data_IF_162556936262
#
_entry.id   IF_162556936262
#
_cell.length_a   1.000
_cell.length_b   1.000
_cell.length_c   1.000
_cell.angle_alpha   90.00
_cell.angle_beta   90.00
_cell.angle_gamma   90.00
#
_symmetry.space_group_name_H-M   'P 1'
#
loop_
_entity.id
_entity.type
_entity.pdbx_description
1 polymer ?
#
# COMPACT_ATOMS: atom_id res chain seq x y z
N UNK A 1 25.23 5.78 8.04
CA UNK A 1 25.51 5.24 6.72
C UNK A 1 24.29 6.30 6.00
N UNK A 2 24.53 6.32 4.76
CA UNK A 2 23.89 7.32 3.63
C UNK A 2 22.35 6.97 3.78
N UNK A 3 22.52 5.35 3.54
CA UNK A 3 21.46 4.95 3.67
C UNK A 3 20.00 4.76 4.98
N UNK A 4 20.65 5.57 5.98
CA UNK A 4 19.44 5.75 7.41
C UNK A 4 19.63 7.25 7.48
N UNK A 5 20.10 7.68 6.49
CA UNK A 5 20.15 9.39 6.29
C UNK A 5 18.79 9.40 5.43
N UNK A 6 18.64 9.05 4.09
CA UNK A 6 18.13 8.89 3.94
C UNK A 6 16.22 8.67 4.21
N UNK A 7 16.69 7.42 5.12
CA UNK A 7 14.93 7.01 5.44
C UNK A 7 14.89 7.88 6.47
N UNK A 8 15.34 8.75 7.34
CA UNK A 8 15.19 9.93 8.41
C UNK A 8 14.41 11.08 7.49
N UNK A 9 14.86 11.44 5.99
CA UNK A 9 14.21 12.28 5.38
C UNK A 9 13.20 11.70 4.95
N UNK A 10 12.82 10.89 4.50
CA UNK A 10 11.36 10.63 4.03
C UNK A 10 10.44 10.13 5.35
N UNK A 11 10.82 9.74 6.54
CA UNK A 11 10.30 10.06 7.58
C UNK A 11 9.70 11.17 8.07
N UNK A 12 10.45 12.51 7.57
CA UNK A 12 9.55 13.60 7.96
C UNK A 12 8.44 13.95 7.35
N UNK A 13 8.35 13.25 6.02
CA UNK A 13 7.41 13.37 5.07
C UNK A 13 6.17 12.73 5.17
N UNK A 14 6.24 11.77 6.72
CA UNK A 14 5.11 10.80 6.99
C UNK A 14 4.59 11.31 7.95
N UNK A 15 2.95 11.45 7.60
CA UNK A 15 2.07 11.67 8.53
C UNK A 15 1.45 10.18 8.86
N UNK A 16 0.14 10.33 9.67
CA UNK A 16 0.05 9.12 10.44
C UNK A 16 -1.73 9.90 9.72
N UNK A 17 -2.55 8.74 9.84
CA UNK A 17 -3.81 8.29 8.86
C UNK A 17 -4.33 7.25 8.67
N UNK A 18 -5.52 7.97 9.16
CA UNK A 18 -6.75 6.58 9.61
C UNK A 18 -7.75 6.49 7.85
N UNK A 19 -7.30 5.40 7.96
CA UNK A 19 -8.06 4.75 6.60
C UNK A 19 -8.25 3.21 7.17
N UNK A 20 -9.77 3.08 6.10
CA UNK A 20 -10.27 1.70 6.38
C UNK A 20 -9.48 0.58 5.24
N UNK A 21 -8.92 -0.98 5.70
CA UNK A 21 -8.36 -1.91 5.09
C UNK A 21 -9.05 -2.83 5.14
N UNK A 22 -8.53 -3.86 4.48
CA UNK A 22 -9.06 -5.45 4.68
C UNK A 22 -8.09 -5.64 5.77
N UNK A 23 -8.71 -5.85 6.47
CA UNK A 23 -8.29 -6.68 7.80
C UNK A 23 -7.24 -8.03 7.99
N UNK A 24 -7.74 -8.90 6.76
CA UNK A 24 -7.46 -10.12 6.59
C UNK A 24 -5.80 -10.22 5.33
N UNK A 25 -5.94 -8.86 4.81
CA UNK A 25 -5.03 -8.97 3.49
C UNK A 25 -4.02 -8.29 4.61
N UNK A 26 -4.84 -7.10 5.88
CA UNK A 26 -3.43 -6.40 6.40
C UNK A 26 -2.57 -7.50 7.47
N UNK A 27 -3.71 -8.34 8.25
CA UNK A 27 -2.78 -9.25 8.72
C UNK A 27 -2.05 -9.96 8.21
N UNK A 28 -1.86 -10.44 6.82
CA UNK A 28 -0.81 -11.19 5.89
C UNK A 28 0.47 -10.28 5.35
N UNK A 29 0.03 -9.03 4.97
CA UNK A 29 1.32 -8.18 4.91
C UNK A 29 2.42 -8.25 6.35
N UNK A 30 1.66 -7.60 7.55
CA UNK A 30 2.09 -7.96 8.84
C UNK A 30 3.02 -9.25 8.91
N UNK A 31 2.89 -10.76 8.37
CA UNK A 31 3.56 -10.99 8.78
C UNK A 31 4.31 -11.59 7.95
N UNK A 32 4.67 -10.70 5.71
CA UNK A 32 5.22 -10.77 5.45
C UNK A 32 6.09 -9.58 6.19
N UNK A 33 5.68 -9.01 6.95
CA UNK A 33 6.83 -7.75 7.34
C UNK A 33 8.04 -8.37 8.28
N UNK A 34 7.04 -9.06 8.98
CA UNK A 34 7.90 -9.91 10.24
C UNK A 34 9.08 -11.08 9.28
N UNK A 35 8.61 -11.30 8.11
CA UNK A 35 9.60 -12.70 7.83
C UNK A 35 10.66 -11.99 7.13
N UNK A 36 10.09 -10.64 6.25
CA UNK A 36 11.10 -9.86 5.79
C UNK A 36 11.90 -8.87 6.61
N UNK A 37 11.70 -8.89 7.85
CA UNK A 37 12.53 -8.10 8.81
C UNK A 37 12.51 -6.91 8.15
N UNK A 38 11.16 -6.27 8.18
CA UNK A 38 10.95 -4.50 7.65
C UNK A 38 9.80 -4.48 7.88
N UNK A 39 8.91 -3.27 7.99
CA UNK A 39 7.85 -2.35 8.65
C UNK A 39 6.77 -2.72 7.40
N UNK A 40 5.67 -3.09 8.04
CA UNK A 40 4.61 -3.56 7.26
C UNK A 40 4.19 -1.92 6.22
N UNK A 41 4.58 -0.85 7.20
CA UNK A 41 3.75 0.27 6.72
C UNK A 41 4.71 0.60 5.16
N UNK A 42 6.14 -0.07 5.06
CA UNK A 42 7.19 0.28 4.26
C UNK A 42 6.49 -0.78 2.54
N UNK A 43 6.08 -2.51 3.33
CA UNK A 43 5.16 -2.85 2.49
C UNK A 43 4.24 -2.16 1.36
N UNK A 44 3.17 -1.73 2.24
CA UNK A 44 1.94 -0.62 2.09
C UNK A 44 2.49 -0.15 0.77
N UNK A 45 3.56 0.72 1.21
CA UNK A 45 4.28 1.84 0.38
C UNK A 45 5.17 1.51 -1.01
N UNK A 46 5.02 -0.11 -0.68
CA UNK A 46 5.48 -0.53 -2.02
C UNK A 46 4.43 -0.97 -2.82
N UNK A 47 3.53 -1.57 -1.99
CA UNK A 47 1.97 -2.41 -3.00
C UNK A 47 1.84 -0.53 -3.72
N UNK A 48 1.31 0.66 -3.17
CA UNK A 48 1.39 1.76 -3.53
C UNK A 48 1.96 1.59 -4.60
N UNK A 49 2.98 1.98 -4.60
CA UNK A 49 3.99 2.50 -6.21
C UNK A 49 3.60 1.47 -7.05
N UNK A 50 3.58 0.19 -6.53
CA UNK A 50 3.09 -0.54 -7.97
C UNK A 50 1.91 -0.42 -8.47
N UNK A 51 0.74 -0.17 -7.40
CA UNK A 51 -1.00 -0.10 -8.27
C UNK A 51 -0.68 1.45 -8.94
N UNK A 52 0.48 2.20 -8.51
CA UNK A 52 0.19 3.38 -9.59
C UNK A 52 0.96 3.45 -11.19
N UNK A 53 2.13 2.36 -10.81
CA UNK A 53 2.55 2.45 -11.91
C UNK A 53 1.74 1.35 -13.10
N UNK A 54 1.07 0.13 -12.26
CA UNK A 54 0.22 -0.67 -12.96
C UNK A 54 -0.88 0.02 -13.34
N UNK A 55 -1.61 0.95 -12.86
CA UNK A 55 -2.67 2.01 -13.67
C UNK A 55 -2.35 3.04 -13.97
N UNK A 56 -1.17 3.64 -14.76
CA UNK A 56 -0.73 5.03 -15.43
C UNK A 56 -1.25 4.62 -16.44
N UNK A 57 -1.89 5.51 -16.69
CA UNK A 57 -2.66 6.29 -17.97
C UNK A 57 -4.41 5.41 -18.15
N UNK A 58 -4.48 4.84 -17.19
CA UNK A 58 -5.96 4.03 -17.04
C UNK A 58 -6.67 5.05 -16.85
N UNK A 59 -8.13 5.11 -16.92
CA UNK A 59 -9.55 5.47 -16.42
C UNK A 59 -10.50 4.61 -16.66
N UNK A 60 -11.06 4.78 -15.58
CA UNK A 60 -12.70 3.87 -15.03
C UNK A 60 -12.68 2.53 -15.26
N UNK A 61 -11.62 2.12 -13.97
CA UNK A 61 -11.39 1.09 -14.01
C UNK A 61 -11.82 0.03 -13.06
N UNK A 62 -12.56 -1.48 -13.30
CA UNK A 62 -13.79 -1.72 -12.27
C UNK A 62 -12.40 -2.87 -11.33
N UNK A 63 -12.68 -2.39 -9.97
CA UNK A 63 -11.45 -3.18 -9.10
C UNK A 63 -12.80 -3.87 -7.86
N UNK A 64 -12.43 -4.48 -7.30
CA UNK A 64 -12.97 -5.39 -6.50
C UNK A 64 -12.61 -5.30 -4.66
N UNK A 65 -13.78 -4.57 -4.71
CA UNK A 65 -13.82 -3.69 -3.28
C UNK A 65 -13.92 -4.84 -1.88
N UNK A 66 -13.21 -4.52 -0.83
CA UNK A 66 -13.25 -5.82 -0.23
C UNK A 66 -14.23 -5.18 0.86
N UNK A 67 -15.50 -5.98 1.34
CA UNK A 67 -16.27 -6.15 2.61
C UNK A 67 -15.91 -6.07 3.93
N UNK A 68 -14.55 -6.26 3.61
CA UNK A 68 -13.87 -6.78 5.13
C UNK A 68 -13.13 -5.74 6.03
N UNK A 69 -13.47 -4.32 6.02
CA UNK A 69 -12.45 -3.45 6.07
C UNK A 69 -12.85 -2.87 7.69
N UNK A 70 -11.96 -2.18 8.45
CA UNK A 70 -11.55 -2.07 9.61
C UNK A 70 -10.84 -0.92 9.47
N UNK A 71 -11.09 0.80 10.88
CA UNK A 71 -10.14 1.41 10.11
C UNK A 71 -9.16 0.97 11.18
N UNK A 72 -7.85 1.78 10.20
CA UNK A 72 -6.70 1.51 10.62
C UNK A 72 -5.82 2.65 11.18
N UNK A 73 -5.05 2.78 11.88
CA UNK A 73 -4.03 3.89 11.94
C UNK A 73 -2.67 3.71 11.45
N UNK A 74 -2.33 4.45 10.08
CA UNK A 74 -0.75 3.49 9.84
C UNK A 74 -0.39 5.24 9.22
N UNK A 75 0.91 5.09 9.01
CA UNK A 75 2.13 6.41 8.88
C UNK A 75 2.35 6.15 7.34
N UNK A 76 2.09 7.43 6.42
CA UNK A 76 2.44 7.17 4.78
C UNK A 76 3.15 7.65 4.59
N UNK A 77 4.26 8.08 3.66
CA UNK A 77 4.73 8.80 3.08
C UNK A 77 3.64 10.04 2.41
N UNK A 78 3.66 11.30 2.64
CA UNK A 78 2.60 11.81 2.06
C UNK A 78 2.15 12.48 0.68
N UNK A 79 3.32 12.39 0.04
CA UNK A 79 3.74 12.61 -1.43
C UNK A 79 2.79 11.20 -1.66
N UNK A 80 3.59 10.38 -1.37
CA UNK A 80 2.65 8.62 -1.88
C UNK A 80 1.44 8.88 -1.83
N UNK A 81 1.09 8.86 -0.66
CA UNK A 81 -0.37 9.19 -0.36
C UNK A 81 -1.10 10.11 -1.13
N UNK A 82 -1.21 11.00 -1.47
CA UNK A 82 -1.61 12.05 -2.38
C UNK A 82 -1.54 11.65 -3.96
N UNK A 83 -0.09 11.23 -4.29
CA UNK A 83 0.05 10.62 -5.92
C UNK A 83 -1.36 9.13 -6.03
N UNK A 84 -1.57 8.91 -4.75
CA UNK A 84 -2.63 7.53 -5.06
C UNK A 84 -4.23 8.24 -5.13
N UNK A 85 -4.35 9.23 -3.90
CA UNK A 85 -5.46 9.72 -4.35
C UNK A 85 -5.60 10.27 -5.44
N UNK A 86 -5.25 11.12 -6.02
CA UNK A 86 -5.09 11.58 -7.51
C UNK A 86 -5.63 10.29 -8.50
N UNK A 87 -4.41 9.48 -8.30
CA UNK A 87 -5.15 8.13 -9.48
C UNK A 87 -6.18 7.67 -9.36
N UNK A 88 -6.63 7.12 -7.63
CA UNK A 88 -7.96 6.73 -7.49
C UNK A 88 -8.95 7.35 -7.83
N UNK A 89 -8.95 8.66 -8.13
CA UNK A 89 -9.67 9.77 -8.70
C UNK A 89 -9.83 9.79 -9.99
N UNK A 90 -8.54 9.57 -10.93
CA UNK A 90 -8.88 9.57 -12.17
C UNK A 90 -9.35 7.71 -12.68
N UNK A 91 -8.99 6.96 -12.23
CA UNK A 91 -9.55 5.78 -12.34
C UNK A 91 -11.14 5.15 -11.99
N UNK A 92 -11.65 6.64 -11.07
CA UNK A 92 -12.93 6.46 -10.45
C UNK A 92 -13.67 5.22 -9.56
N UNK A 93 -12.15 5.06 -8.37
CA UNK A 93 -12.59 4.18 -7.42
C UNK A 93 -11.70 5.22 -6.18
N UNK A 94 -11.97 4.34 -5.20
CA UNK A 94 -11.37 4.92 -3.80
C UNK A 94 -10.17 4.89 -3.34
N UNK A 95 -9.76 5.85 -2.78
CA UNK A 95 -8.10 5.55 -2.02
C UNK A 95 -7.66 3.88 -1.96
N UNK A 96 -8.74 4.00 -0.80
CA UNK A 96 -8.12 2.42 -0.37
C UNK A 96 -8.42 1.40 -1.14
N UNK A 97 -9.51 1.66 -2.04
CA UNK A 97 -9.39 0.50 -3.25
C UNK A 97 -8.16 0.31 -3.89
N UNK A 98 -7.32 1.77 -4.01
CA UNK A 98 -6.38 1.55 -4.69
C UNK A 98 -5.52 0.74 -3.93
N UNK A 99 -4.95 1.04 -2.73
CA UNK A 99 -4.64 0.83 -1.86
C UNK A 99 -4.44 -0.84 -1.79
N UNK A 100 -5.74 -1.18 -1.69
CA UNK A 100 -5.59 -2.39 -1.42
C UNK A 100 -5.23 -3.61 -2.39
N UNK A 101 -5.43 -2.96 -4.00
CA UNK A 101 -4.36 -3.31 -5.17
C UNK A 101 -3.39 -4.02 -4.79
N UNK A 102 -2.64 -3.03 -4.15
CA UNK A 102 -1.24 -2.86 -3.86
C UNK A 102 -0.58 -3.96 -3.00
N UNK A 103 -1.64 -4.23 -1.85
CA UNK A 103 -1.67 -5.33 -1.20
C UNK A 103 -2.10 -6.46 -1.57
N UNK A 104 -2.62 -6.63 -2.60
CA UNK A 104 -3.01 -7.92 -3.40
C UNK A 104 -1.75 -8.49 -3.84
N UNK A 105 -1.21 -7.30 -4.70
CA UNK A 105 0.13 -7.34 -5.29
C UNK A 105 1.19 -8.26 -4.49
N UNK A 106 1.53 -7.63 -3.59
CA UNK A 106 2.35 -7.49 -2.36
C UNK A 106 1.92 -9.34 -1.59
N UNK A 107 0.95 -9.65 -1.62
CA UNK A 107 0.23 -10.88 -0.80
C UNK A 107 0.75 -11.62 -2.15
N UNK A 108 0.56 -11.70 -3.15
CA UNK A 108 0.50 -12.64 -4.15
C UNK A 108 1.90 -12.83 -4.64
N UNK A 109 3.15 -11.92 -4.85
CA UNK A 109 4.72 -11.80 -5.14
C UNK A 109 4.85 -12.81 -3.70
N UNK A 110 4.82 -12.81 -2.34
CA UNK A 110 5.09 -13.32 -1.65
C UNK A 110 4.54 -14.88 -1.89
N UNK A 111 3.02 -15.10 -2.27
CA UNK A 111 2.60 -16.42 -2.27
C UNK A 111 3.15 -17.17 -3.22
N UNK A 112 3.50 -16.75 -4.42
CA UNK A 112 3.95 -17.47 -5.02
C UNK A 112 5.55 -17.76 -5.45
N UNK A 113 6.40 -17.20 -4.49
CA UNK A 113 7.54 -17.61 -4.43
C UNK A 113 7.49 -18.75 -3.29
N UNK A 114 6.32 -19.21 -2.59
CA UNK A 114 6.06 -20.10 -1.52
C UNK A 114 5.69 -21.13 -2.53
N UNK A 115 5.14 -21.66 -3.64
CA UNK A 115 4.55 -22.05 -4.51
C UNK A 115 5.77 -22.83 -5.17
N UNK A 116 7.16 -21.95 -5.53
CA UNK A 116 8.05 -22.95 -5.82
C UNK A 116 9.12 -23.59 -5.50
#
# INVERSE_FOLDING_TARGET
>A
MAYNSLIRIRDEDRKNRCTRLDIDMLKQIKIIAVEQDTSYNFLLEDGMRHALERFKGRHNVVIVKSNNRKTVNTTFSEDLYSRVQVRAERLGVNTNDLIEEGMRYIIGRNTKKDTE
#
